data_IF_929752897992
#
_entry.id   IF_929752897992
#
_cell.length_a   1.000
_cell.length_b   1.000
_cell.length_c   1.000
_cell.angle_alpha   90.00
_cell.angle_beta   90.00
_cell.angle_gamma   90.00
#
_symmetry.space_group_name_H-M   'P 1'
#
loop_
_entity.id
_entity.type
_entity.pdbx_description
1 polymer ?
#
# COMPACT_ATOMS: atom_id res chain seq x y z
N UNK A 1 17.11 6.43 10.78
CA UNK A 1 15.52 5.69 11.20
C UNK A 1 14.85 5.55 9.79
N UNK A 2 14.36 4.88 9.21
CA UNK A 2 13.72 4.17 8.25
C UNK A 2 12.03 4.40 8.88
N UNK A 3 10.86 4.96 8.03
CA UNK A 3 9.53 5.49 8.95
C UNK A 3 8.82 3.68 8.93
N UNK A 4 8.12 3.48 9.91
CA UNK A 4 7.69 2.42 9.80
C UNK A 4 6.19 2.24 8.86
N UNK A 5 6.37 1.96 7.87
CA UNK A 5 5.61 2.07 6.79
C UNK A 5 5.26 0.32 6.66
N UNK A 6 3.82 0.20 5.46
CA UNK A 6 3.64 -1.87 5.60
C UNK A 6 4.70 -2.49 4.86
N UNK A 7 5.29 -1.29 4.05
CA UNK A 7 6.55 -2.34 3.25
C UNK A 7 7.86 -2.33 4.15
N UNK A 8 8.08 -1.24 4.92
CA UNK A 8 9.15 -1.82 5.23
C UNK A 8 9.92 -2.71 6.16
N UNK A 9 11.17 -2.70 6.23
CA UNK A 9 11.69 -4.41 6.96
C UNK A 9 11.63 -5.15 5.97
N UNK A 10 11.41 -6.67 6.48
CA UNK A 10 11.09 -7.94 5.53
C UNK A 10 9.62 -7.98 5.19
N UNK A 11 8.96 -6.89 4.69
CA UNK A 11 7.83 -7.38 4.40
C UNK A 11 7.57 -8.06 3.25
N UNK A 12 6.15 -8.65 3.27
CA UNK A 12 5.96 -9.60 1.92
C UNK A 12 3.99 -9.37 1.94
N UNK A 13 3.86 -9.79 0.74
CA UNK A 13 1.99 -9.74 0.72
C UNK A 13 1.00 -9.96 1.66
N UNK A 14 1.37 -11.00 2.31
CA UNK A 14 1.09 -11.43 3.71
C UNK A 14 0.94 -10.72 4.58
N UNK A 15 2.31 -9.73 4.89
CA UNK A 15 2.59 -8.57 6.15
C UNK A 15 1.86 -7.29 5.67
N UNK A 16 1.47 -6.74 4.70
CA UNK A 16 0.89 -6.00 4.04
C UNK A 16 0.15 -6.03 4.44
N UNK A 17 -1.49 -7.50 3.88
CA UNK A 17 -1.95 -7.71 4.17
C UNK A 17 -2.88 -7.67 5.62
N UNK A 18 -2.13 -8.42 6.46
CA UNK A 18 -2.35 -8.44 7.81
C UNK A 18 -2.38 -6.77 8.35
N UNK A 19 -1.93 -6.14 7.92
CA UNK A 19 -1.82 -4.90 8.06
C UNK A 19 -2.98 -4.10 7.97
N UNK A 20 -3.62 -4.63 6.50
CA UNK A 20 -4.75 -3.97 6.18
C UNK A 20 -6.05 -4.45 7.16
N UNK A 21 -5.87 -5.82 7.69
CA UNK A 21 -6.68 -6.70 8.62
C UNK A 21 -6.68 -6.21 10.09
N UNK A 22 -5.64 -5.52 10.52
CA UNK A 22 -5.16 -4.82 11.61
C UNK A 22 -6.20 -3.90 11.98
N UNK A 23 -6.09 -2.87 10.58
CA UNK A 23 -7.08 -1.80 10.41
C UNK A 23 -8.61 -1.80 10.21
N UNK A 24 -8.92 -3.47 9.91
CA UNK A 24 -10.26 -3.81 9.17
C UNK A 24 -10.70 -3.39 8.11
N UNK A 25 -9.68 -2.44 7.21
CA UNK A 25 -10.36 -1.97 6.08
C UNK A 25 -11.25 -2.96 4.87
N UNK A 26 -12.05 -2.58 4.37
CA UNK A 26 -12.29 -3.11 3.10
C UNK A 26 -11.82 -2.81 2.02
N UNK A 27 -12.31 -3.11 0.72
CA UNK A 27 -11.50 -3.21 -0.12
C UNK A 27 -10.88 -1.69 -0.58
N UNK A 28 -12.42 -0.78 -0.67
CA UNK A 28 -12.09 0.53 -1.31
C UNK A 28 -11.45 1.42 -0.25
N UNK A 29 -11.21 1.20 1.07
CA UNK A 29 -10.31 1.35 2.40
C UNK A 29 -8.76 1.57 1.81
N UNK A 30 -8.91 0.02 1.40
CA UNK A 30 -7.12 0.07 0.84
C UNK A 30 -7.05 0.22 -0.40
N UNK A 31 -7.90 0.09 -1.26
CA UNK A 31 -7.70 0.88 -2.82
C UNK A 31 -7.34 2.76 -2.39
N UNK A 32 -8.12 2.78 -1.79
CA UNK A 32 -7.76 4.75 -1.20
C UNK A 32 -6.39 4.93 -0.33
N UNK A 33 -5.73 3.85 0.15
CA UNK A 33 -4.91 3.94 0.65
C UNK A 33 -3.71 3.92 -0.17
N UNK A 34 -3.78 2.55 -1.33
CA UNK A 34 -3.11 2.60 -2.37
C UNK A 34 -2.71 3.89 -3.10
N UNK A 35 -3.67 4.32 -3.31
CA UNK A 35 -3.82 5.57 -4.17
C UNK A 35 -3.11 7.02 -3.82
N UNK A 36 -3.03 6.88 -2.28
CA UNK A 36 -2.45 7.98 -1.82
C UNK A 36 -0.54 8.01 -2.82
N UNK A 37 -0.01 6.56 -1.58
CA UNK A 37 1.18 6.00 -1.96
C UNK A 37 1.72 5.94 -3.56
N UNK A 38 0.52 5.79 -4.56
CA UNK A 38 1.26 5.38 -5.54
C UNK A 38 1.43 7.23 -6.15
N UNK A 39 0.26 7.80 -5.97
CA UNK A 39 0.47 9.29 -6.42
C UNK A 39 1.67 9.90 -5.62
N UNK A 40 1.72 9.86 -4.07
CA UNK A 40 2.61 10.51 -3.65
C UNK A 40 4.02 9.95 -4.58
N UNK A 41 4.31 8.66 -4.57
CA UNK A 41 5.82 8.10 -5.37
C UNK A 41 5.91 8.53 -6.77
N UNK A 42 4.99 8.41 -7.56
CA UNK A 42 4.56 9.22 -9.11
C UNK A 42 5.46 10.48 -9.02
N UNK A 43 4.54 11.69 -7.99
CA UNK A 43 4.85 12.99 -7.87
C UNK A 43 6.54 12.99 -7.58
N UNK A 44 7.23 12.28 -7.19
CA UNK A 44 8.36 12.18 -6.17
C UNK A 44 9.39 11.96 -7.90
N UNK A 45 9.00 10.27 -7.91
CA UNK A 45 9.79 10.06 -9.08
C UNK A 45 9.91 11.19 -10.63
N UNK A 46 8.93 11.69 -10.73
CA UNK A 46 8.32 12.82 -11.99
C UNK A 46 9.17 13.84 -11.65
N UNK A 47 9.38 14.76 -10.53
CA UNK A 47 9.86 15.41 -10.12
C UNK A 47 11.57 15.29 -9.91
N UNK A 48 12.12 13.92 -9.67
CA UNK A 48 13.75 13.98 -9.63
C UNK A 48 14.16 13.42 -11.25
N UNK A 49 14.48 14.18 -11.64
CA UNK A 49 15.55 13.80 -13.20
C UNK A 49 16.09 12.59 -13.63
N UNK A 50 16.74 12.31 -12.66
CA UNK A 50 17.32 11.06 -12.38
C UNK A 50 16.37 10.01 -12.39
N UNK A 51 15.73 9.70 -11.06
CA UNK A 51 14.61 8.88 -11.38
C UNK A 51 13.44 8.56 -12.31
N UNK A 52 13.26 9.95 -13.09
CA UNK A 52 12.55 9.86 -14.36
C UNK A 52 12.68 9.18 -15.32
N UNK A 53 13.98 9.53 -15.56
CA UNK A 53 14.82 8.57 -16.53
C UNK A 53 14.57 7.35 -16.16
N UNK A 54 14.89 6.73 -15.19
CA UNK A 54 15.10 5.01 -14.75
C UNK A 54 14.14 4.39 -14.87
N UNK A 55 13.01 5.70 -14.29
CA UNK A 55 11.59 4.63 -13.50
C UNK A 55 10.12 5.29 -13.70
N UNK A 56 10.41 6.47 -14.21
CA UNK A 56 9.13 7.18 -14.61
C UNK A 56 8.49 6.16 -15.42
N UNK A 57 8.93 5.08 -16.68
CA UNK A 57 8.24 4.55 -17.52
C UNK A 57 7.01 3.74 -16.82
N UNK A 58 7.69 2.94 -15.23
CA UNK A 58 6.75 2.31 -14.61
C UNK A 58 5.43 3.11 -14.14
N UNK A 59 5.30 4.64 -14.01
CA UNK A 59 4.19 5.34 -14.33
C UNK A 59 3.19 5.45 -14.94
N UNK A 60 3.52 5.03 -16.39
CA UNK A 60 2.49 5.54 -17.41
C UNK A 60 1.61 4.90 -17.64
N UNK A 61 1.10 3.83 -16.60
CA UNK A 61 -0.13 3.31 -16.78
C UNK A 61 -1.06 3.65 -15.30
N UNK A 62 -2.04 3.64 -14.82
CA UNK A 62 -3.40 4.07 -13.68
C UNK A 62 -2.84 2.56 -12.84
N UNK A 63 -2.03 1.47 -13.35
CA UNK A 63 -1.33 0.27 -12.43
C UNK A 63 -0.20 0.51 -12.39
N UNK A 64 0.17 0.03 -10.90
CA UNK A 64 1.91 -0.10 -10.44
C UNK A 64 2.19 -1.61 -10.40
N UNK A 65 2.86 -1.79 -11.17
CA UNK A 65 3.40 -3.78 -10.83
C UNK A 65 3.13 -4.51 -11.95
N UNK A 66 3.65 -5.77 -12.18
CA UNK A 66 3.95 -6.82 -12.91
C UNK A 66 2.45 -7.93 -12.97
N UNK A 67 1.80 -7.82 -11.79
CA UNK A 67 0.50 -8.86 -11.67
C UNK A 67 -0.14 -8.50 -12.09
N UNK A 68 -1.20 -9.15 -13.16
CA UNK A 68 -1.94 -9.12 -13.60
C UNK A 68 -3.38 -8.89 -12.68
N UNK A 69 -4.56 -7.92 -13.19
CA UNK A 69 -5.41 -7.60 -12.49
C UNK A 69 -6.39 -9.00 -12.21
N UNK A 70 -6.17 -9.92 -12.77
CA UNK A 70 -6.66 -11.49 -12.61
C UNK A 70 -6.94 -12.18 -11.20
N UNK A 71 -7.91 -11.64 -10.39
CA UNK A 71 -7.79 -12.56 -8.82
C UNK A 71 -8.25 -13.82 -8.97
N UNK A 72 -8.04 -14.48 -10.07
CA UNK A 72 -7.97 -16.32 -10.17
C UNK A 72 -6.87 -16.78 -8.81
N UNK A 73 -6.12 -16.08 -8.54
CA UNK A 73 -5.01 -16.72 -7.34
C UNK A 73 -4.91 -15.95 -6.23
N UNK A 74 -5.25 -14.76 -6.44
CA UNK A 74 -4.79 -13.87 -5.24
C UNK A 74 -6.18 -13.30 -4.17
N UNK A 75 -7.37 -14.08 -4.04
CA UNK A 75 -8.31 -14.81 -3.03
C UNK A 75 -8.25 -12.96 -1.64
N UNK A 76 -8.52 -11.60 -2.97
CA UNK A 76 -8.31 -10.78 -2.15
C UNK A 76 -6.62 -9.84 -1.72
N UNK A 77 -5.86 -10.66 -1.90
CA UNK A 77 -4.85 -9.98 -1.86
C UNK A 77 -3.92 -8.65 -3.13
N UNK A 78 -4.98 -8.44 -3.96
CA UNK A 78 -4.48 -8.23 -5.26
C UNK A 78 -3.61 -6.16 -4.75
N UNK A 79 -4.59 -5.84 -3.99
CA UNK A 79 -3.61 -4.39 -3.89
C UNK A 79 -2.46 -4.60 -2.78
N UNK A 80 -2.85 -5.57 -1.82
CA UNK A 80 -1.86 -6.15 -1.15
C UNK A 80 -0.32 -6.04 -1.85
N UNK A 81 -0.50 -6.80 -2.98
CA UNK A 81 0.66 -7.25 -3.66
C UNK A 81 1.52 -6.42 -4.72
N UNK A 82 0.18 -4.84 -5.10
CA UNK A 82 0.41 -4.16 -5.56
C UNK A 82 1.18 -2.96 -4.73
N UNK A 83 0.66 -3.16 -3.47
CA UNK A 83 0.79 -2.26 -2.75
C UNK A 83 2.54 -2.65 -2.45
N UNK A 84 2.85 -3.98 -2.25
CA UNK A 84 4.50 -4.51 -2.24
C UNK A 84 5.16 -4.22 -3.17
N UNK A 85 4.99 -4.03 -4.61
CA UNK A 85 5.33 -3.83 -5.67
C UNK A 85 6.16 -2.49 -5.75
N UNK A 86 5.22 -1.82 -5.56
CA UNK A 86 5.27 -0.13 -4.78
C UNK A 86 5.97 0.25 -4.15
N UNK A 87 5.95 -0.57 -3.26
CA UNK A 87 7.03 -0.53 -1.29
C UNK A 87 8.29 -0.76 -1.75
N UNK A 88 8.47 -1.75 -2.99
CA UNK A 88 9.92 -1.91 -3.45
C UNK A 88 10.76 -1.05 -4.12
N UNK A 89 10.02 -0.60 -4.59
CA UNK A 89 10.45 0.87 -5.74
C UNK A 89 10.90 2.18 -4.43
N UNK A 90 9.78 1.90 -3.60
CA UNK A 90 10.21 3.72 -2.39
C UNK A 90 10.95 3.17 -1.63
N UNK A 91 11.50 2.10 -0.77
CA UNK A 91 12.32 1.60 -0.41
C UNK A 91 13.25 1.30 -0.94
N UNK A 92 13.53 1.13 -1.85
CA UNK A 92 14.68 0.92 -2.58
C UNK A 92 15.69 1.60 -3.67
N UNK A 93 14.31 3.04 -3.78
CA UNK A 93 14.68 4.06 -4.68
C UNK A 93 14.69 5.03 -4.16
N UNK A 94 13.55 5.57 -3.44
CA UNK A 94 13.16 6.76 -3.18
C UNK A 94 13.50 7.16 -1.91
N UNK A 95 13.14 6.21 -0.93
CA UNK A 95 13.24 6.38 0.96
C UNK A 95 14.84 6.53 1.12
N UNK A 96 16.03 6.20 0.53
CA UNK A 96 17.58 6.57 0.75
C UNK A 96 17.92 7.86 0.18
N UNK A 97 17.00 8.48 -0.33
CA UNK A 97 16.91 10.20 -0.81
C UNK A 97 16.36 11.25 -0.04
N UNK A 98 15.67 10.64 0.42
CA UNK A 98 15.24 11.50 1.57
C UNK A 98 16.02 11.91 2.51
N UNK A 99 16.27 13.21 2.96
CA UNK A 99 16.47 14.06 4.16
C UNK A 99 15.61 13.48 5.08
N UNK A 100 16.39 13.93 6.17
CA UNK A 100 15.58 13.83 7.77
C UNK A 100 13.99 14.39 7.86
N UNK A 101 13.71 15.35 7.48
CA UNK A 101 12.99 16.40 7.48
C UNK A 101 11.71 16.13 6.26
N UNK A 102 12.55 15.69 5.41
CA UNK A 102 11.48 14.72 4.19
C UNK A 102 10.74 14.00 4.66
N UNK A 103 11.37 12.70 5.29
CA UNK A 103 11.35 11.80 6.19
C UNK A 103 10.17 11.61 7.23
N UNK A 104 10.18 12.71 7.81
CA UNK A 104 9.08 12.98 8.97
C UNK A 104 7.92 13.58 8.56
N UNK A 105 8.48 14.62 7.50
CA UNK A 105 6.77 14.98 6.88
C UNK A 105 6.30 13.98 6.02
N UNK A 106 7.01 12.25 5.72
CA UNK A 106 6.31 11.63 4.86
C UNK A 106 5.69 10.64 6.26
N UNK A 107 6.24 10.64 7.50
CA UNK A 107 5.59 9.84 8.58
C UNK A 107 4.10 10.91 9.07
N UNK A 108 4.12 11.95 8.73
CA UNK A 108 2.91 12.55 8.98
C UNK A 108 2.16 12.42 7.56
N UNK A 109 2.43 12.35 6.57
CA UNK A 109 1.40 12.25 5.65
C UNK A 109 0.93 10.96 5.66
N UNK A 110 1.81 9.78 5.98
CA UNK A 110 1.29 8.26 6.45
C UNK A 110 0.55 8.34 7.43
N UNK A 111 0.49 9.08 8.75
CA UNK A 111 -0.87 9.36 9.26
C UNK A 111 -2.01 9.56 8.87
N UNK A 112 -2.14 10.80 7.82
CA UNK A 112 -3.52 11.67 7.37
C UNK A 112 -3.87 9.91 6.54
N UNK A 113 -2.51 9.37 5.54
CA UNK A 113 -3.42 8.67 4.58
C UNK A 113 -3.88 7.08 5.57
N UNK A 114 -3.25 7.08 6.73
CA UNK A 114 -4.06 6.05 7.49
C UNK A 114 -5.24 6.17 8.11
N UNK A 115 -5.44 7.37 8.35
CA UNK A 115 -6.29 7.99 8.51
C UNK A 115 -7.73 8.65 7.70
N UNK A 116 -7.45 8.89 6.92
CA UNK A 116 -8.20 8.96 5.30
C UNK A 116 -8.87 7.63 5.10
N UNK A 117 -8.23 6.51 4.90
CA UNK A 117 -8.73 5.08 4.74
C UNK A 117 -9.20 4.35 6.04
N UNK A 118 -8.75 4.90 7.16
CA UNK A 118 -10.16 4.34 8.35
C UNK A 118 -11.67 5.16 8.29
N UNK A 119 -11.59 6.49 7.56
CA UNK A 119 -12.83 7.17 7.20
C UNK A 119 -13.74 6.65 6.44
N UNK A 120 -12.58 5.93 5.13
CA UNK A 120 -13.77 5.38 4.47
C UNK A 120 -14.32 3.83 4.90
N UNK A 121 -13.33 2.88 5.80
CA UNK A 121 -13.43 1.72 6.41
C UNK A 121 -15.02 2.03 6.98
N UNK A 122 -14.77 3.58 8.24
CA UNK A 122 -15.92 3.66 8.87
C UNK A 122 -17.36 3.46 8.07
N UNK A 123 -17.53 4.06 6.79
CA UNK A 123 -18.64 3.97 5.42
C UNK A 123 -18.89 3.22 5.14
N UNK A 124 -17.97 2.27 4.54
CA UNK A 124 -17.78 1.37 4.03
C UNK A 124 -16.82 -0.01 4.49
N UNK A 125 -17.72 -0.71 5.72
CA UNK A 125 -17.20 -1.89 6.43
C UNK A 125 -16.98 -2.70 5.97
N UNK A 126 -16.31 -3.51 5.76
CA UNK A 126 -15.67 -5.14 5.96
C UNK A 126 -17.15 -5.78 5.95
N UNK A 127 -17.65 -6.31 5.30
CA UNK A 127 -18.40 -7.36 5.36
C UNK A 127 -18.50 -8.54 6.61
N UNK A 128 -19.16 -9.01 7.06
CA UNK A 128 -19.02 -9.02 8.38
C UNK A 128 -18.43 -10.99 7.75
N UNK A 129 -17.21 -11.65 8.43
CA UNK A 129 -17.04 -12.80 8.06
C UNK A 129 -18.30 -13.80 8.64
N UNK A 130 -18.66 -14.38 7.19
CA UNK A 130 -19.78 -14.87 7.58
C UNK A 130 -19.96 -16.22 8.38
N UNK A 131 -20.80 -16.27 9.45
CA UNK A 131 -20.79 -17.26 10.55
C UNK A 131 -20.95 -18.72 10.05
N UNK A 132 -19.36 -18.92 9.83
CA UNK A 132 -19.04 -20.52 10.00
C UNK A 132 -19.82 -21.40 10.51
N UNK A 133 -21.17 -21.76 10.38
CA UNK A 133 -22.32 -22.84 10.88
C UNK A 133 -21.62 -24.19 11.37
N UNK A 134 -21.05 -24.32 12.30
CA UNK A 134 -20.88 -25.83 12.91
C UNK A 134 -19.70 -26.36 12.32
N UNK A 135 -18.42 -26.12 12.50
CA UNK A 135 -17.45 -26.31 12.47
C UNK A 135 -16.16 -26.50 13.64
N UNK A 136 -16.69 -26.25 14.70
CA UNK A 136 -15.83 -26.22 16.02
C UNK A 136 -15.99 -27.90 16.02
N UNK A 137 -14.51 -28.46 15.59
CA UNK A 137 -14.52 -29.89 16.29
C UNK A 137 -14.42 -29.98 18.04
N UNK A 138 -15.48 -30.38 18.38
CA UNK A 138 -16.06 -31.13 19.52
C UNK A 138 -16.35 -29.70 21.22
#
# INVERSE_FOLDING_TARGET
MSGHFPFSGKANRVSVFAFFEAHNWSIEAQEKYFEEWYKWAKDYVMNDADLNAAKGVLFASDHFGTHADHDFHLHGYAIATRMLDLGELIKGSILPKLDHDMLHALEHDHEEWIAAANAVAANHPRAEAPEIGRYRHV
#
